data_IF_886794434797
#
_entry.id   IF_886794434797
#
_cell.length_a   1.000
_cell.length_b   1.000
_cell.length_c   1.000
_cell.angle_alpha   90.00
_cell.angle_beta   90.00
_cell.angle_gamma   90.00
#
_symmetry.space_group_name_H-M   'P 1'
#
loop_
_entity.id
_entity.type
_entity.pdbx_description
1 polymer ?
#
# COMPACT_ATOMS: atom_id res chain seq x y z
N UNK A 1 -0.44 -52.06 -8.54
CA UNK A 1 -0.61 -50.78 -9.00
C UNK A 1 -0.66 -49.81 -8.16
N UNK A 2 0.35 -49.20 -7.71
CA UNK A 2 0.88 -48.21 -6.53
C UNK A 2 0.48 -47.32 -7.07
N UNK A 3 -0.36 -45.80 -6.77
CA UNK A 3 -1.01 -44.80 -6.84
C UNK A 3 0.25 -44.15 -6.41
N UNK A 4 1.01 -43.38 -6.92
CA UNK A 4 1.39 -42.57 -6.76
C UNK A 4 0.80 -40.87 -6.53
N UNK A 5 1.04 -40.88 -5.18
CA UNK A 5 0.10 -39.45 -4.07
C UNK A 5 0.94 -38.28 -5.69
N UNK A 6 -0.09 -37.49 -5.73
CA UNK A 6 0.27 -36.18 -6.63
C UNK A 6 1.05 -35.84 -5.44
N UNK A 7 2.05 -34.84 -5.20
CA UNK A 7 3.07 -33.91 -4.67
C UNK A 7 1.74 -33.01 -4.40
N UNK A 8 1.55 -32.66 -3.06
CA UNK A 8 0.92 -31.44 -2.74
C UNK A 8 1.31 -29.95 -3.02
N UNK A 9 1.42 -29.65 -4.06
CA UNK A 9 2.00 -28.70 -4.62
C UNK A 9 0.97 -27.58 -3.87
N UNK A 10 2.09 -26.24 -3.29
CA UNK A 10 1.03 -24.74 -2.99
C UNK A 10 1.63 -24.09 -4.15
N UNK A 11 1.00 -22.97 -4.29
CA UNK A 11 1.21 -22.26 -5.20
C UNK A 11 1.10 -20.44 -4.57
N UNK A 12 2.03 -19.61 -4.64
CA UNK A 12 1.74 -18.49 -4.04
C UNK A 12 2.00 -17.46 -5.62
N UNK A 13 1.76 -16.23 -5.32
CA UNK A 13 1.91 -14.86 -5.83
C UNK A 13 2.76 -13.99 -4.52
N UNK A 14 3.77 -13.34 -4.70
CA UNK A 14 5.01 -12.73 -4.10
C UNK A 14 4.57 -11.44 -3.93
N UNK A 15 3.54 -10.91 -2.66
CA UNK A 15 3.55 -9.56 -3.06
C UNK A 15 4.05 -8.64 -1.85
N UNK A 16 4.23 -7.49 -2.05
CA UNK A 16 4.66 -6.41 -1.46
C UNK A 16 3.39 -5.19 -0.43
N UNK A 17 3.78 -4.98 0.37
CA UNK A 17 2.63 -4.22 1.49
C UNK A 17 3.43 -3.26 1.06
N UNK A 18 2.74 -1.94 0.49
CA UNK A 18 3.40 -0.38 0.54
C UNK A 18 2.03 -0.01 1.69
N UNK A 19 2.45 0.81 2.44
CA UNK A 19 0.87 1.18 2.74
C UNK A 19 0.74 3.08 3.36
N UNK A 20 0.51 3.89 2.37
CA UNK A 20 0.95 5.06 2.26
C UNK A 20 0.59 5.88 3.48
N UNK A 21 -0.25 5.33 4.00
CA UNK A 21 -0.71 6.10 5.73
C UNK A 21 -1.22 5.00 6.51
N UNK A 22 -1.16 5.35 7.64
CA UNK A 22 -2.09 4.56 8.89
C UNK A 22 -3.29 5.38 9.19
N UNK A 23 -3.48 6.01 8.27
CA UNK A 23 -4.56 6.76 9.54
C UNK A 23 -6.35 6.09 9.06
N UNK A 24 -6.83 6.02 9.33
CA UNK A 24 -8.28 5.91 8.87
C UNK A 24 -9.61 6.73 9.76
N UNK A 25 -10.81 6.79 9.21
CA UNK A 25 -11.76 7.56 10.05
C UNK A 25 -12.69 6.53 11.27
N UNK A 26 -12.33 5.59 11.22
CA UNK A 26 -13.07 4.49 11.80
C UNK A 26 -11.97 4.06 13.22
N UNK A 27 -12.23 3.81 14.63
CA UNK A 27 -11.56 3.32 15.26
C UNK A 27 -11.84 2.16 15.76
N UNK A 28 -11.24 0.93 15.37
CA UNK A 28 -12.25 -0.31 15.59
C UNK A 28 -11.01 -0.85 16.20
N UNK A 29 -11.37 -1.80 17.13
CA UNK A 29 -10.36 -2.49 18.53
C UNK A 29 -9.26 -3.23 17.93
N UNK A 30 -10.02 -3.67 16.37
CA UNK A 30 -8.80 -5.02 15.96
C UNK A 30 -8.22 -4.39 15.23
N UNK A 31 -8.21 -3.36 14.78
CA UNK A 31 -7.57 -2.23 13.53
C UNK A 31 -6.02 -2.09 13.38
N UNK A 32 -4.95 -2.17 12.45
CA UNK A 32 -3.92 -1.70 12.43
C UNK A 32 -3.63 -0.44 12.13
N UNK A 33 -4.76 0.53 11.20
CA UNK A 33 -5.01 1.78 11.01
C UNK A 33 -5.65 2.70 11.67
N UNK A 34 -5.98 2.53 13.10
CA UNK A 34 -6.29 3.06 14.09
C UNK A 34 -5.09 4.22 14.72
N UNK A 35 -5.35 5.54 14.36
CA UNK A 35 -4.13 6.45 15.35
C UNK A 35 -4.12 6.44 16.89
N UNK A 36 -3.10 6.14 17.22
CA UNK A 36 -2.78 5.87 18.99
C UNK A 36 -2.45 7.42 19.15
N UNK A 37 -2.52 7.83 20.26
CA UNK A 37 -2.33 9.08 20.80
C UNK A 37 -0.69 9.22 20.69
N UNK A 38 -0.37 10.00 19.63
CA UNK A 38 1.13 10.92 19.88
C UNK A 38 1.66 10.12 18.26
N UNK A 39 1.19 9.32 17.46
CA UNK A 39 1.21 9.08 15.91
C UNK A 39 0.23 9.92 15.13
N UNK A 40 1.39 10.79 14.73
CA UNK A 40 0.94 12.16 13.82
C UNK A 40 0.70 10.91 12.69
N UNK A 41 -0.60 11.55 12.03
CA UNK A 41 -0.63 10.56 10.45
C UNK A 41 0.20 11.27 9.26
N UNK A 42 0.82 10.56 8.69
CA UNK A 42 1.76 10.60 7.52
C UNK A 42 1.59 9.95 6.48
N UNK A 43 1.81 10.84 4.95
CA UNK A 43 1.81 10.38 3.85
C UNK A 43 2.98 9.61 3.49
N UNK A 44 3.41 8.98 2.97
CA UNK A 44 4.20 8.28 2.44
C UNK A 44 5.09 9.28 1.28
N UNK A 45 6.41 9.63 1.09
CA UNK A 45 6.60 10.78 0.12
C UNK A 45 6.72 10.08 -0.86
N UNK A 46 6.83 10.52 -2.22
CA UNK A 46 6.85 9.43 -3.53
C UNK A 46 8.45 9.30 -3.75
N UNK A 47 9.22 9.96 -3.33
CA UNK A 47 10.45 9.22 -3.31
C UNK A 47 10.97 8.06 -2.32
N UNK A 48 10.36 7.75 -1.28
CA UNK A 48 10.54 7.24 -0.45
C UNK A 48 9.68 5.81 -0.85
N UNK A 49 8.21 6.25 -1.57
CA UNK A 49 7.53 4.52 -1.86
C UNK A 49 8.62 4.22 -3.17
N UNK A 50 9.04 5.18 -4.24
CA UNK A 50 10.16 4.83 -5.35
C UNK A 50 10.94 3.76 -4.78
N UNK A 51 11.55 4.19 -3.20
CA UNK A 51 13.08 3.53 -2.82
C UNK A 51 12.13 1.66 -2.30
N UNK A 52 11.05 1.77 -1.91
CA UNK A 52 10.55 0.81 -1.19
C UNK A 52 9.71 -0.23 -2.44
N UNK A 53 9.75 0.29 -3.26
CA UNK A 53 9.25 -0.76 -4.93
C UNK A 53 10.38 -0.84 -5.39
N UNK A 54 11.68 -0.58 -5.68
CA UNK A 54 12.51 -0.87 -6.03
C UNK A 54 13.74 -1.95 -4.95
N UNK A 55 13.16 -1.94 -3.61
CA UNK A 55 13.13 -3.03 -2.65
C UNK A 55 12.42 -4.16 -2.85
N UNK A 56 11.24 -3.94 -2.95
CA UNK A 56 9.92 -5.06 -3.39
C UNK A 56 10.62 -5.45 -4.87
N UNK A 57 10.66 -5.38 -5.56
CA UNK A 57 11.26 -5.70 -7.05
C UNK A 57 12.78 -6.55 -6.63
N UNK A 58 13.87 -6.05 -5.62
CA UNK A 58 14.60 -6.77 -5.49
C UNK A 58 14.62 -8.06 -4.42
N UNK A 59 13.62 -7.77 -4.24
CA UNK A 59 13.11 -8.86 -3.14
C UNK A 59 12.28 -10.24 -3.45
N UNK A 60 11.99 -10.00 -5.06
CA UNK A 60 11.47 -11.04 -5.75
C UNK A 60 9.74 -10.70 -5.91
N UNK A 61 9.13 -9.70 -5.35
CA UNK A 61 7.70 -9.19 -5.31
C UNK A 61 7.08 -9.49 -7.08
N UNK A 62 6.08 -9.69 -7.33
CA UNK A 62 5.26 -9.81 -8.32
C UNK A 62 4.14 -8.87 -8.34
N UNK A 63 3.97 -8.68 -6.83
CA UNK A 63 2.47 -7.63 -6.91
C UNK A 63 3.07 -6.56 -6.00
N UNK A 64 2.40 -5.26 -6.09
CA UNK A 64 2.40 -4.35 -5.18
C UNK A 64 1.20 -4.04 -4.49
N UNK A 65 0.82 -4.10 -3.14
CA UNK A 65 -0.29 -3.97 -2.54
C UNK A 65 -0.34 -2.57 -2.00
N UNK A 66 -1.05 -1.99 -2.15
CA UNK A 66 -1.29 -0.55 -2.04
C UNK A 66 -2.65 -1.01 -0.89
N UNK A 67 -2.33 -0.53 0.32
CA UNK A 67 -3.41 -0.80 1.33
C UNK A 67 -3.41 0.57 2.72
N UNK A 68 -4.86 0.90 2.48
CA UNK A 68 -4.96 2.34 3.67
C UNK A 68 -6.15 2.01 4.16
N UNK A 69 -6.85 2.72 4.83
CA UNK A 69 -7.39 3.05 6.14
C UNK A 69 -8.78 3.75 4.94
N UNK A 70 -10.15 4.12 5.60
CA UNK A 70 -10.78 4.72 5.33
C UNK A 70 -11.12 6.26 5.29
N UNK A 71 -11.48 6.86 4.10
CA UNK A 71 -11.62 8.75 4.59
C UNK A 71 -10.28 8.83 4.59
N UNK A 72 -9.26 8.96 4.26
CA UNK A 72 -7.99 9.29 4.56
C UNK A 72 -7.58 11.23 4.43
N UNK A 73 -8.79 11.37 3.53
CA UNK A 73 -8.21 12.49 2.74
C UNK A 73 -9.47 13.40 4.14
N UNK A 74 -10.17 13.05 4.96
CA UNK A 74 -10.81 13.47 5.78
C UNK A 74 -9.11 14.07 7.14
N UNK A 75 -8.40 13.27 7.27
CA UNK A 75 -6.94 13.85 7.96
C UNK A 75 -6.12 15.07 7.26
N UNK A 76 -6.11 16.33 7.87
CA UNK A 76 -5.80 17.30 8.06
C UNK A 76 -3.81 16.96 7.40
N UNK A 77 -3.23 15.95 8.04
CA UNK A 77 -1.94 16.06 8.11
C UNK A 77 -1.69 15.51 6.33
N UNK A 78 -2.81 14.66 5.78
CA UNK A 78 -2.69 13.85 4.94
C UNK A 78 -3.07 14.88 3.79
N UNK A 79 -4.02 15.59 3.52
CA UNK A 79 -4.15 16.58 2.90
C UNK A 79 -3.30 17.43 2.67
N UNK A 80 -2.70 17.96 3.94
CA UNK A 80 -1.31 18.98 3.84
C UNK A 80 -0.30 18.00 3.00
N UNK A 81 -0.06 17.00 3.11
CA UNK A 81 1.10 16.14 2.26
C UNK A 81 0.88 15.56 1.04
N UNK A 82 -0.47 15.61 0.82
CA UNK A 82 -0.69 15.57 -0.95
C UNK A 82 -0.13 17.19 -1.52
N UNK A 83 -1.14 18.14 -1.04
CA UNK A 83 -0.63 19.56 -1.71
C UNK A 83 0.89 19.43 -1.42
N UNK A 84 1.62 19.59 -0.39
CA UNK A 84 3.14 19.34 -0.69
C UNK A 84 3.58 18.98 -1.37
N UNK A 85 3.32 17.15 -1.89
CA UNK A 85 4.31 16.59 -2.98
C UNK A 85 3.77 16.99 -4.13
N UNK A 86 2.37 17.58 -4.27
CA UNK A 86 2.12 18.20 -5.44
C UNK A 86 0.76 17.29 -6.22
N UNK A 87 0.14 16.71 -5.34
CA UNK A 87 -1.09 15.92 -5.76
C UNK A 87 -2.81 16.52 -5.60
N UNK A 88 -3.53 16.58 -6.30
CA UNK A 88 -4.73 17.47 -5.86
C UNK A 88 -5.94 16.50 -5.16
N UNK A 89 -5.53 14.56 -5.01
CA UNK A 89 -6.20 14.16 -4.57
C UNK A 89 -5.38 12.87 -4.10
N UNK A 90 -5.80 11.73 -3.18
CA UNK A 90 -5.19 10.69 -2.65
C UNK A 90 -5.41 9.46 -3.84
N UNK A 91 -5.94 9.41 -4.67
CA UNK A 91 -6.59 8.55 -5.68
C UNK A 91 -4.76 9.41 -7.00
N UNK A 92 -4.66 10.46 -6.90
CA UNK A 92 -4.02 11.16 -7.93
C UNK A 92 -2.61 10.74 -7.53
N UNK A 93 -2.52 10.41 -5.92
CA UNK A 93 -1.03 10.28 -5.47
C UNK A 93 -0.96 8.06 -5.91
N UNK A 94 -1.66 7.87 -5.26
CA UNK A 94 -2.09 6.61 -5.59
C UNK A 94 -1.85 5.84 -7.38
N UNK A 95 -2.18 6.72 -7.92
CA UNK A 95 -1.78 6.62 -9.46
C UNK A 95 -0.54 6.66 -9.89
N UNK A 96 -0.08 7.88 -9.45
CA UNK A 96 1.27 8.19 -9.37
C UNK A 96 2.15 6.68 -8.71
N UNK A 97 2.01 6.29 -7.46
CA UNK A 97 2.58 5.24 -7.01
C UNK A 97 2.58 3.95 -7.69
N UNK A 98 1.42 3.72 -8.38
CA UNK A 98 0.58 2.32 -8.83
C UNK A 98 1.79 2.50 -10.64
N UNK A 99 2.17 3.86 -11.08
CA UNK A 99 2.37 3.77 -12.57
C UNK A 99 4.37 3.64 -12.27
N UNK A 100 5.15 4.05 -10.97
CA UNK A 100 5.90 3.50 -10.29
C UNK A 100 6.00 2.23 -10.17
N UNK A 101 5.00 1.55 -9.39
CA UNK A 101 5.07 0.07 -9.32
C UNK A 101 5.08 -0.87 -10.78
N UNK A 102 4.56 -0.41 -11.85
CA UNK A 102 4.51 -0.61 -13.15
C UNK A 102 5.68 -0.72 -13.93
N UNK A 103 6.52 0.65 -14.11
CA UNK A 103 7.81 0.93 -14.14
C UNK A 103 8.71 -0.17 -13.89
N UNK A 104 8.50 -1.07 -12.65
CA UNK A 104 9.65 -1.61 -11.96
C UNK A 104 9.37 -2.83 -12.18
N UNK A 105 8.17 -3.05 -13.07
CA UNK A 105 7.71 -4.55 -13.59
C UNK A 105 6.86 -5.28 -11.89
N UNK A 106 6.42 -4.71 -11.22
CA UNK A 106 5.27 -5.10 -10.82
C UNK A 106 4.00 -4.52 -10.43
N UNK A 107 3.00 -5.50 -10.32
CA UNK A 107 1.38 -5.50 -10.44
C UNK A 107 1.28 -4.68 -9.61
N UNK A 108 0.17 -3.28 -9.48
CA UNK A 108 -0.52 -3.07 -8.50
C UNK A 108 -1.60 -3.82 -8.62
N UNK A 109 -1.56 -4.00 -6.98
CA UNK A 109 -2.94 -4.29 -6.15
C UNK A 109 -3.50 -3.54 -5.21
N UNK A 110 -4.48 -2.86 -5.33
CA UNK A 110 -5.46 -2.00 -4.65
C UNK A 110 -6.77 -2.32 -3.34
N UNK A 111 -5.86 -1.80 -2.23
CA UNK A 111 -7.23 -2.33 -1.29
C UNK A 111 -7.14 -1.33 -0.33
N UNK A 112 -7.89 -0.42 -0.35
CA UNK A 112 -8.23 1.27 0.45
C UNK A 112 -9.72 1.09 0.32
N UNK A 113 -10.09 1.84 1.68
CA UNK A 113 -11.08 2.01 2.13
C UNK A 113 -11.78 2.95 1.32
N UNK A 114 -12.94 3.65 1.19
CA UNK A 114 -13.46 4.83 0.44
C UNK A 114 -12.80 5.89 1.05
N UNK A 115 -12.64 6.79 -0.03
CA UNK A 115 -11.68 7.59 -0.20
C UNK A 115 -12.68 9.48 0.30
#
# INVERSE_FOLDING_TARGET
MIRTSVAHVVTYSPSWTLIPTHWCRNTCGYCVFVERAGDAAQLVAPDAACSEIKRARAAGATELLLMSGEGVEESAAVRGALRRFGFNSYIDYLVSIARMALHEDLLPHINIGNV
#
